data_IF_983637091295
#
_entry.id   IF_983637091295
#
_cell.length_a   1.000
_cell.length_b   1.000
_cell.length_c   1.000
_cell.angle_alpha   90.00
_cell.angle_beta   90.00
_cell.angle_gamma   90.00
#
_symmetry.space_group_name_H-M   'P 1'
#
loop_
_entity.id
_entity.type
_entity.pdbx_description
1 polymer ?
#
# COMPACT_ATOMS: atom_id res chain seq x y z
N UNK A 1 9.96 -7.75 -9.77
CA UNK A 1 10.46 -8.00 -8.06
C UNK A 1 9.51 -9.44 -8.38
N UNK A 2 9.85 -10.35 -7.22
CA UNK A 2 9.29 -11.39 -7.15
C UNK A 2 8.89 -11.21 -6.15
N UNK A 3 7.43 -12.06 -5.88
CA UNK A 3 6.87 -12.23 -4.67
C UNK A 3 7.58 -12.57 -3.76
N UNK A 4 8.01 -12.10 -2.52
CA UNK A 4 8.36 -13.14 -1.17
C UNK A 4 8.31 -14.18 -0.92
N UNK A 5 8.82 -15.31 -0.55
CA UNK A 5 8.40 -16.65 -0.22
C UNK A 5 8.68 -16.66 1.33
N UNK A 6 7.37 -16.40 1.99
CA UNK A 6 7.07 -16.80 3.50
C UNK A 6 5.82 -16.89 3.46
N UNK A 7 5.44 -17.85 4.49
CA UNK A 7 4.57 -18.49 4.55
C UNK A 7 3.27 -17.55 5.15
N UNK A 8 2.16 -17.82 5.22
CA UNK A 8 1.35 -16.91 4.89
C UNK A 8 1.00 -15.98 5.89
N UNK A 9 1.34 -16.80 7.47
CA UNK A 9 1.24 -16.04 8.69
C UNK A 9 2.52 -14.50 8.63
N UNK A 10 3.70 -15.24 8.43
CA UNK A 10 4.78 -14.07 7.98
C UNK A 10 5.23 -13.24 7.59
N UNK A 11 4.41 -13.40 6.05
CA UNK A 11 3.61 -13.07 5.10
C UNK A 11 2.54 -11.39 5.71
N UNK A 12 1.49 -11.58 6.55
CA UNK A 12 0.77 -10.65 6.76
C UNK A 12 1.40 -10.24 7.91
N UNK A 13 2.24 -10.91 8.60
CA UNK A 13 2.81 -9.76 9.52
C UNK A 13 3.58 -8.77 8.81
N UNK A 14 4.74 -9.26 8.64
CA UNK A 14 5.29 -8.20 7.44
C UNK A 14 4.46 -7.64 6.88
N UNK A 15 3.70 -7.50 5.80
CA UNK A 15 2.80 -6.33 5.27
C UNK A 15 2.12 -5.34 6.18
N UNK A 16 1.39 -6.08 7.54
CA UNK A 16 1.31 -4.78 8.83
C UNK A 16 2.18 -4.17 9.18
N UNK A 17 3.28 -4.91 9.46
CA UNK A 17 4.53 -3.66 9.92
C UNK A 17 4.91 -3.04 8.38
N UNK A 18 4.87 -2.86 7.36
CA UNK A 18 5.31 -2.48 6.38
C UNK A 18 4.17 -0.86 6.49
N UNK A 19 2.43 -1.17 6.40
CA UNK A 19 1.67 -0.15 6.70
C UNK A 19 1.75 0.68 7.87
N UNK A 20 2.89 -0.02 8.86
CA UNK A 20 2.95 1.28 9.96
C UNK A 20 4.29 1.91 9.25
N UNK A 21 5.28 1.59 8.86
CA UNK A 21 6.45 1.84 8.13
C UNK A 21 5.98 3.30 7.03
N UNK A 22 5.11 2.72 6.11
CA UNK A 22 4.28 3.37 5.32
C UNK A 22 3.48 4.94 5.58
N UNK A 23 2.55 4.69 7.10
CA UNK A 23 2.07 5.75 7.35
C UNK A 23 2.94 6.45 8.42
N UNK A 24 4.58 6.28 8.83
CA UNK A 24 5.60 6.86 9.33
C UNK A 24 6.08 7.85 8.45
N UNK A 25 6.34 6.87 6.83
CA UNK A 25 6.66 7.82 5.96
C UNK A 25 5.93 8.90 4.99
N UNK A 26 4.28 8.47 5.58
CA UNK A 26 3.42 9.49 5.15
C UNK A 26 3.36 10.77 6.08
N UNK A 27 3.95 10.98 7.50
CA UNK A 27 4.31 11.66 8.51
C UNK A 27 5.36 12.48 7.80
N UNK A 28 6.55 12.26 7.51
CA UNK A 28 8.08 12.87 7.00
C UNK A 28 7.30 13.46 6.12
N UNK A 29 6.71 12.70 4.82
CA UNK A 29 6.55 13.23 3.77
C UNK A 29 5.92 14.98 4.10
N UNK A 30 5.23 14.68 4.49
CA UNK A 30 3.58 15.93 5.48
C UNK A 30 4.92 17.47 5.63
N UNK A 31 6.15 16.54 6.95
CA UNK A 31 6.87 17.50 7.20
C UNK A 31 7.56 18.40 5.92
N UNK A 32 8.65 17.62 5.14
CA UNK A 32 9.10 17.74 4.29
C UNK A 32 8.27 18.98 3.42
N UNK A 33 7.09 18.69 3.42
CA UNK A 33 6.12 19.95 2.76
C UNK A 33 5.88 21.06 3.31
N UNK A 34 5.97 20.95 4.81
CA UNK A 34 5.69 22.30 5.04
C UNK A 34 6.96 22.80 5.57
N UNK A 35 7.72 22.22 5.34
CA UNK A 35 9.14 22.73 5.34
C UNK A 35 10.14 23.25 4.13
N UNK A 36 9.39 23.07 3.19
CA UNK A 36 9.50 23.57 1.70
C UNK A 36 10.76 22.51 1.17
N UNK A 37 11.01 21.52 1.61
CA UNK A 37 12.47 20.37 1.45
C UNK A 37 12.03 19.92 0.35
N UNK A 38 11.84 20.65 -0.99
CA UNK A 38 11.32 19.78 -2.12
C UNK A 38 12.13 18.52 -2.74
N UNK A 39 13.42 18.88 -2.66
CA UNK A 39 14.32 18.37 -3.24
C UNK A 39 14.03 16.70 -2.38
N UNK A 40 13.95 16.83 -0.87
CA UNK A 40 14.54 15.77 -0.18
C UNK A 40 12.97 14.97 -0.18
N UNK A 41 12.15 15.67 -0.53
CA UNK A 41 10.49 15.07 -0.57
C UNK A 41 10.64 14.51 -1.70
N UNK A 42 11.27 14.37 -3.17
CA UNK A 42 11.07 13.83 -4.28
C UNK A 42 12.16 12.83 -3.75
N UNK A 43 13.22 12.90 -3.45
CA UNK A 43 14.24 11.69 -3.19
C UNK A 43 13.70 10.84 -2.43
N UNK A 44 12.61 10.99 -1.29
CA UNK A 44 12.08 10.12 -0.77
C UNK A 44 10.83 9.36 -0.98
N UNK A 45 10.17 10.02 -2.34
CA UNK A 45 9.12 9.51 -3.27
C UNK A 45 9.93 8.44 -3.95
N UNK A 46 11.11 8.72 -4.27
CA UNK A 46 11.71 7.96 -5.34
C UNK A 46 12.08 6.47 -4.47
N UNK A 47 12.72 6.64 -3.63
CA UNK A 47 13.34 5.61 -2.85
C UNK A 47 11.77 5.01 -2.13
N UNK A 48 10.42 5.23 -2.38
CA UNK A 48 9.49 4.72 -1.88
C UNK A 48 9.04 3.87 -2.75
N UNK A 49 9.03 3.94 -4.10
CA UNK A 49 8.30 3.60 -4.42
C UNK A 49 8.51 1.88 -5.17
N UNK A 50 9.76 1.57 -5.23
CA UNK A 50 10.00 0.35 -5.75
C UNK A 50 9.73 -0.35 -4.03
N UNK A 51 9.61 0.00 -2.90
CA UNK A 51 9.34 -0.44 -1.85
C UNK A 51 8.06 -0.73 -1.84
N UNK A 52 6.48 0.30 -2.08
CA UNK A 52 5.62 0.16 -2.12
C UNK A 52 4.83 -1.44 -3.43
N UNK A 53 5.77 -0.81 -4.66
CA UNK A 53 5.99 -1.83 -5.25
C UNK A 53 5.67 -3.28 -5.60
N UNK A 54 7.10 -3.46 -4.42
CA UNK A 54 6.96 -4.75 -3.72
C UNK A 54 6.06 -5.39 -2.29
N UNK A 55 5.41 -4.87 -1.83
CA UNK A 55 4.57 -4.51 -1.06
C UNK A 55 3.21 -5.22 -2.14
N UNK A 56 2.72 -4.23 -3.44
CA UNK A 56 1.41 -4.41 -3.77
C UNK A 56 2.00 -6.05 -4.70
N UNK A 57 3.09 -6.36 -4.99
CA UNK A 57 3.81 -7.85 -5.49
C UNK A 57 3.14 -8.77 -4.98
N UNK A 58 3.34 -8.81 -3.38
CA UNK A 58 3.22 -9.79 -2.50
C UNK A 58 1.84 -9.92 -2.19
N UNK A 59 0.65 -8.85 -1.99
CA UNK A 59 -0.45 -8.73 -1.53
C UNK A 59 -0.93 -9.19 -2.78
N UNK A 60 -1.13 -9.02 -3.99
CA UNK A 60 -1.24 -9.66 -5.34
C UNK A 60 -1.26 -11.38 -5.46
N UNK A 61 0.05 -11.23 -5.79
CA UNK A 61 0.71 -12.70 -6.32
C UNK A 61 0.63 -13.94 -5.26
N UNK A 62 0.18 -13.25 -3.52
CA UNK A 62 0.04 -14.37 -2.53
C UNK A 62 -1.13 -14.29 -1.79
N UNK A 63 -1.48 -12.86 -1.44
CA UNK A 63 -2.78 -12.61 -0.28
C UNK A 63 -3.67 -12.89 -1.62
N UNK A 64 -4.37 -12.40 -2.17
CA UNK A 64 -5.20 -12.14 -3.34
C UNK A 64 -5.35 -13.75 -4.10
N UNK A 65 -4.24 -14.74 -4.46
CA UNK A 65 -4.38 -15.64 -5.44
C UNK A 65 -4.77 -16.64 -3.90
N UNK A 66 -4.13 -16.72 -2.66
CA UNK A 66 -4.53 -18.32 -1.82
C UNK A 66 -6.34 -17.12 -1.57
N UNK A 67 -7.01 -16.39 -1.50
CA UNK A 67 -8.22 -15.98 -1.34
C UNK A 67 -9.01 -16.86 -2.48
N UNK A 68 -8.48 -16.38 -3.73
CA UNK A 68 -9.17 -16.77 -5.18
C UNK A 68 -8.94 -18.07 -4.94
N UNK A 69 -7.87 -19.00 -4.35
CA UNK A 69 -7.73 -20.54 -4.95
C UNK A 69 -9.23 -21.01 -3.71
N UNK A 70 -9.35 -20.40 -2.78
CA UNK A 70 -9.69 -20.91 -1.41
C UNK A 70 -10.97 -21.15 -1.59
N UNK A 71 -11.92 -19.43 -2.23
CA UNK A 71 -13.73 -18.78 -2.24
C UNK A 71 -13.67 -18.51 -3.38
N UNK A 72 -12.81 -19.05 -4.50
CA UNK A 72 -13.13 -18.56 -5.61
C UNK A 72 -13.41 -16.78 -5.66
N UNK A 73 -13.78 -16.89 -7.40
CA UNK A 73 -14.16 -15.23 -7.61
C UNK A 73 -15.40 -14.15 -6.51
N UNK A 74 -16.25 -14.99 -6.22
CA UNK A 74 -16.95 -14.20 -5.32
C UNK A 74 -16.81 -14.04 -4.13
N UNK A 75 -16.18 -15.29 -3.35
CA UNK A 75 -15.41 -14.70 -1.98
C UNK A 75 -14.33 -14.01 -1.99
N UNK A 76 -13.31 -13.54 -3.36
CA UNK A 76 -12.56 -12.76 -3.20
C UNK A 76 -12.98 -10.98 -3.65
N UNK A 77 -14.49 -10.83 -3.73
CA UNK A 77 -14.89 -10.20 -4.77
C UNK A 77 -14.31 -8.43 -3.57
N UNK A 78 -14.83 -8.57 -1.94
CA UNK A 78 -14.06 -7.87 -1.69
C UNK A 78 -12.37 -7.24 -1.28
N UNK A 79 -11.60 -8.46 -2.08
CA UNK A 79 -10.01 -8.08 -1.78
C UNK A 79 -9.70 -7.75 -3.17
N UNK A 80 -10.47 -8.13 -4.41
CA UNK A 80 -10.30 -7.84 -5.97
C UNK A 80 -10.36 -5.79 -5.57
N UNK A 81 -11.49 -5.36 -5.11
CA UNK A 81 -12.05 -4.39 -4.81
C UNK A 81 -10.77 -3.51 -4.18
N UNK A 82 -10.33 -3.92 -2.77
CA UNK A 82 -9.49 -3.21 -2.30
C UNK A 82 -7.85 -3.42 -3.17
N UNK A 83 -7.41 -4.35 -3.36
CA UNK A 83 -6.36 -4.42 -4.24
C UNK A 83 -6.73 -3.22 -5.57
N UNK A 84 -8.08 -3.30 -6.64
CA UNK A 84 -7.65 -2.25 -7.24
C UNK A 84 -7.63 -0.27 -6.70
N UNK A 85 -7.63 -0.26 -5.69
CA UNK A 85 -6.77 1.03 -5.30
C UNK A 85 -5.63 0.94 -5.17
N UNK A 86 -4.67 0.19 -5.64
CA UNK A 86 -2.86 -0.12 -5.91
C UNK A 86 -3.04 1.16 -7.13
N UNK A 87 -3.57 1.17 -8.03
CA UNK A 87 -3.65 1.65 -9.15
C UNK A 87 -3.43 3.30 -8.58
N UNK A 88 -4.70 3.47 -8.00
CA UNK A 88 -4.78 5.24 -7.81
C UNK A 88 -4.08 5.35 -6.63
N UNK A 89 -3.29 4.81 -6.10
CA UNK A 89 -1.73 5.01 -5.18
C UNK A 89 -0.89 5.43 -5.32
N UNK A 90 -0.48 4.22 -6.49
CA UNK A 90 0.92 4.71 -7.83
C UNK A 90 0.31 5.94 -8.46
N UNK A 91 -0.93 6.52 -9.08
CA UNK A 91 -1.28 7.20 -9.38
C UNK A 91 -1.06 8.94 -8.72
N UNK A 92 -1.41 8.69 -7.37
CA UNK A 92 -1.51 10.03 -6.64
C UNK A 92 0.35 10.55 -6.67
N UNK A 93 0.88 9.28 -6.41
CA UNK A 93 2.40 9.38 -6.05
C UNK A 93 3.52 9.77 -6.75
N UNK A 94 2.56 9.58 -8.32
CA UNK A 94 3.21 9.91 -9.75
C UNK A 94 3.36 11.52 -10.02
N UNK A 95 1.78 11.76 -9.37
CA UNK A 95 0.90 13.18 -9.77
C UNK A 95 2.09 14.19 -8.69
N UNK A 96 2.10 13.56 -7.42
CA UNK A 96 2.90 14.46 -6.49
C UNK A 96 4.41 14.60 -6.99
N UNK A 97 4.71 13.85 -7.62
CA UNK A 97 6.30 14.15 -8.10
C UNK A 97 6.11 14.97 -8.94
N UNK A 98 5.15 14.91 -9.87
CA UNK A 98 4.76 16.08 -11.04
C UNK A 98 4.69 17.51 -10.34
N UNK A 99 3.90 17.51 -9.53
CA UNK A 99 3.49 18.95 -8.79
C UNK A 99 4.73 19.58 -7.71
N UNK A 100 5.67 18.28 -7.81
CA UNK A 100 6.65 18.82 -6.67
C UNK A 100 7.15 20.38 -5.86
N UNK A 101 6.91 21.25 -7.48
CA UNK A 101 7.55 22.73 -6.95
C UNK A 101 6.08 23.41 -6.59
N UNK A 102 5.03 22.83 -6.66
CA UNK A 102 3.38 23.59 -6.24
C UNK A 102 3.11 23.18 -4.65
N UNK A 103 3.20 24.10 -3.37
CA UNK A 103 3.01 23.51 -2.43
C UNK A 103 1.61 23.37 -1.69
N UNK A 104 0.42 23.72 -2.52
CA UNK A 104 -0.76 23.90 -2.48
C UNK A 104 -1.35 22.45 -2.70
N UNK A 105 -1.04 22.33 -4.01
CA UNK A 105 -1.31 20.78 -4.85
C UNK A 105 -0.52 19.63 -4.17
N UNK A 106 0.74 19.99 -3.66
CA UNK A 106 1.89 18.77 -3.03
C UNK A 106 1.08 18.77 -1.69
N UNK A 107 0.56 19.24 -1.04
CA UNK A 107 -0.23 19.29 0.10
C UNK A 107 -1.67 18.67 0.19
N UNK A 108 -2.19 18.90 -0.97
CA UNK A 108 -3.43 18.37 -1.00
C UNK A 108 -3.28 17.14 -1.75
N UNK A 109 -2.63 16.93 -2.81
CA UNK A 109 -2.12 15.48 -3.00
C UNK A 109 -1.61 14.20 -1.74
N UNK A 110 -1.03 15.10 -0.70
CA UNK A 110 -0.45 14.45 0.50
C UNK A 110 -1.38 13.86 1.37
N UNK A 111 -2.83 14.98 1.52
CA UNK A 111 -3.54 14.53 2.31
C UNK A 111 -4.62 13.28 1.80
N UNK A 112 -5.01 13.24 0.30
CA UNK A 112 -5.53 12.97 -0.45
C UNK A 112 -4.66 11.10 -0.12
N UNK A 113 -3.42 11.07 -1.07
CA UNK A 113 -2.54 9.85 -0.76
C UNK A 113 -2.75 9.28 1.14
N UNK A 114 -2.62 10.30 1.89
CA UNK A 114 -2.91 9.59 3.19
C UNK A 114 -4.37 9.25 3.85
N UNK A 115 -5.28 10.07 2.92
CA UNK A 115 -6.88 9.52 3.47
C UNK A 115 -7.22 8.10 2.38
N UNK A 116 -6.34 7.62 1.46
CA UNK A 116 -6.69 6.50 0.16
C UNK A 116 -5.87 5.42 1.37
N UNK A 117 -4.51 5.56 1.02
CA UNK A 117 -3.92 4.66 2.27
C UNK A 117 -4.52 3.83 3.87
N UNK A 118 -4.78 5.08 4.66
CA UNK A 118 -5.81 5.03 5.71
C UNK A 118 -6.53 4.10 5.72
N UNK A 119 -7.66 4.15 4.41
CA UNK A 119 -8.77 3.23 4.34
C UNK A 119 -8.75 2.08 3.70
N UNK A 120 -6.93 2.24 2.95
CA UNK A 120 -6.38 0.91 1.83
C UNK A 120 -6.40 -0.23 2.88
N UNK A 121 -5.14 0.30 3.67
CA UNK A 121 -4.60 -0.76 5.04
C UNK A 121 -6.15 -1.24 6.06
N UNK A 122 -6.99 -0.01 6.22
CA UNK A 122 -7.54 -0.82 7.02
C UNK A 122 -8.52 -2.06 6.98
N UNK A 123 -8.94 -1.43 5.18
CA UNK A 123 -9.75 -2.72 4.50
C UNK A 123 -8.81 -4.10 4.72
N UNK A 124 -7.75 -3.84 4.31
CA UNK A 124 -6.97 -5.38 4.01
C UNK A 124 -6.70 -5.49 5.70
N UNK A 125 -6.34 -5.47 6.84
CA UNK A 125 -6.13 -5.63 8.02
C UNK A 125 -7.50 -6.24 8.57
N UNK A 126 -8.40 -5.71 8.13
CA UNK A 126 -9.89 -6.30 9.27
C UNK A 126 -10.40 -7.11 7.97
N UNK A 127 -10.47 -6.88 6.93
CA UNK A 127 -11.44 -8.00 5.89
C UNK A 127 -10.53 -8.86 5.01
N UNK A 128 -9.13 -8.34 4.61
CA UNK A 128 -8.80 -9.76 3.36
C UNK A 128 -7.57 -10.11 4.42
N UNK A 129 -6.79 -9.61 4.90
CA UNK A 129 -5.97 -10.49 5.68
C UNK A 129 -6.57 -11.33 6.85
N UNK A 130 -7.56 -11.43 7.52
CA UNK A 130 -8.13 -12.27 7.78
C UNK A 130 -8.45 -13.73 7.27
N UNK A 131 -9.19 -13.33 6.29
CA UNK A 131 -9.59 -14.18 5.14
C UNK A 131 -8.26 -14.90 4.34
N UNK A 132 -7.04 -14.27 4.00
CA UNK A 132 -5.66 -14.92 3.25
C UNK A 132 -5.04 -16.20 4.47
N UNK A 133 -5.45 -15.70 6.01
CA UNK A 133 -4.72 -16.50 7.24
C UNK A 133 -5.51 -17.64 7.02
N UNK A 134 -6.50 -17.54 7.00
CA UNK A 134 -7.81 -18.62 6.63
C UNK A 134 -7.74 -19.28 5.41
N UNK A 135 -7.53 -18.70 4.47
CA UNK A 135 -7.21 -19.77 3.18
C UNK A 135 -5.22 -20.38 3.24
N UNK A 136 -4.12 -20.01 4.22
CA UNK A 136 -3.29 -20.60 4.46
C UNK A 136 -3.23 -21.85 5.41
N UNK A 137 -4.35 -21.70 6.39
CA UNK A 137 -4.67 -22.73 6.80
C UNK A 137 -4.69 -24.22 6.12
N UNK A 138 -3.77 -25.00 5.88
CA UNK A 138 -4.28 -26.52 5.71
C UNK A 138 -4.91 -27.47 6.28
N UNK A 139 -5.76 -27.93 5.49
CA UNK A 139 -7.00 -28.78 5.53
C UNK A 139 -6.11 -30.18 6.16
#
# INVERSE_FOLDING_TARGET
>A
MRPRDLEMNDLVNTLIKEHREIRNLLKELYSLIVEERYAELSQKLENFQPYLDQHVIDEEARILKAILEKYGREGAEGAIRVFQEHRLIHELIREMKAVASDKSELARKGEELRALLERHFRAEEEEVFPKALDAGKKK
#
